data_IF_678982830502
#
_entry.id   IF_678982830502
#
_cell.length_a   1.000
_cell.length_b   1.000
_cell.length_c   1.000
_cell.angle_alpha   90.00
_cell.angle_beta   90.00
_cell.angle_gamma   90.00
#
_symmetry.space_group_name_H-M   'P 1'
#
loop_
_entity.id
_entity.type
_entity.pdbx_description
1 polymer ?
#
# COMPACT_ATOMS: atom_id res chain seq x y z
N UNK A 1 -3.42 -10.20 -14.54
CA UNK A 1 -2.24 -10.25 -15.39
C UNK A 1 -0.63 -11.12 -14.34
N UNK A 2 0.10 -12.29 -14.28
CA UNK A 2 0.99 -12.58 -13.76
C UNK A 2 2.75 -12.12 -14.82
N UNK A 3 2.87 -11.40 -14.18
CA UNK A 3 4.35 -10.89 -14.87
C UNK A 3 4.95 -11.91 -13.61
N UNK A 4 6.38 -12.04 -14.92
CA UNK A 4 7.29 -12.66 -14.06
C UNK A 4 7.94 -12.09 -12.94
N UNK A 5 8.19 -12.15 -11.58
CA UNK A 5 8.56 -11.63 -10.48
C UNK A 5 9.58 -10.05 -10.86
N UNK A 6 10.94 -10.67 -11.93
CA UNK A 6 11.45 -9.93 -11.80
C UNK A 6 11.43 -8.52 -13.12
N UNK A 7 9.93 -8.97 -13.48
CA UNK A 7 9.91 -7.96 -14.72
C UNK A 7 9.01 -6.67 -13.83
N UNK A 8 8.22 -7.69 -13.16
CA UNK A 8 7.84 -7.04 -11.51
C UNK A 8 7.89 -5.77 -11.46
N UNK A 9 9.37 -5.98 -10.44
CA UNK A 9 10.40 -5.00 -9.59
C UNK A 9 10.96 -3.98 -10.98
N UNK A 10 10.98 -4.24 -12.33
CA UNK A 10 11.67 -3.75 -13.35
C UNK A 10 10.64 -2.23 -13.38
N UNK A 11 9.41 -3.13 -13.56
CA UNK A 11 7.90 -2.01 -13.90
C UNK A 11 7.55 -1.07 -12.08
N UNK A 12 7.87 -1.57 -11.36
CA UNK A 12 7.83 -0.65 -10.29
C UNK A 12 8.78 0.60 -9.90
N UNK A 13 9.95 0.00 -10.37
CA UNK A 13 10.97 1.03 -10.37
C UNK A 13 10.81 1.95 -11.65
N UNK A 14 10.56 1.41 -12.68
CA UNK A 14 10.24 2.69 -13.64
C UNK A 14 8.84 3.67 -13.05
N UNK A 15 7.55 2.44 -12.64
CA UNK A 15 7.11 3.66 -12.27
C UNK A 15 7.49 5.04 -11.10
N UNK A 16 7.86 4.40 -10.12
CA UNK A 16 8.62 5.34 -9.03
C UNK A 16 9.52 6.44 -9.85
N UNK A 17 10.65 6.25 -11.03
CA UNK A 17 11.42 7.13 -11.13
C UNK A 17 10.46 7.99 -11.97
N UNK A 18 9.16 7.91 -12.81
CA UNK A 18 8.50 8.45 -13.48
C UNK A 18 7.96 9.43 -12.51
N UNK A 19 7.26 8.63 -11.23
CA UNK A 19 6.59 9.74 -10.16
C UNK A 19 7.42 11.15 -9.59
N UNK A 20 8.80 10.57 -9.53
CA UNK A 20 9.75 11.63 -8.73
C UNK A 20 9.81 12.94 -9.81
N UNK A 21 9.76 12.57 -10.94
CA UNK A 21 10.22 13.20 -12.30
C UNK A 21 8.91 15.05 -11.69
N UNK A 22 7.61 14.25 -11.59
CA UNK A 22 6.68 15.25 -11.55
C UNK A 22 6.83 15.30 -9.74
N UNK A 23 7.59 15.25 -8.88
CA UNK A 23 7.94 15.73 -7.30
C UNK A 23 6.65 14.91 -6.37
N UNK A 24 6.09 13.34 -7.24
CA UNK A 24 4.80 12.33 -6.67
C UNK A 24 5.72 11.44 -5.94
N UNK A 25 5.29 11.11 -5.27
CA UNK A 25 5.09 9.73 -4.48
C UNK A 25 4.02 8.48 -4.62
N UNK A 26 4.30 7.63 -5.41
CA UNK A 26 3.76 6.44 -5.16
C UNK A 26 3.18 5.64 -3.88
N UNK A 27 1.81 6.01 -4.19
CA UNK A 27 0.86 5.28 -2.81
C UNK A 27 0.24 4.06 -2.96
N UNK A 28 0.40 2.97 -2.32
CA UNK A 28 -0.41 1.80 -2.38
C UNK A 28 -1.94 2.39 -1.03
N UNK A 29 -2.05 1.27 -1.05
CA UNK A 29 -3.80 1.14 -0.15
C UNK A 29 -3.16 0.62 0.85
N UNK A 30 -3.93 0.82 2.45
CA UNK A 30 -3.96 -0.03 2.99
C UNK A 30 -5.00 -1.22 3.03
N UNK A 31 -4.65 -2.29 3.01
CA UNK A 31 -5.82 -3.42 3.46
C UNK A 31 -7.02 -3.37 3.93
N UNK A 32 -6.62 -2.64 5.11
CA UNK A 32 -7.32 -2.68 6.27
C UNK A 32 -8.30 -1.24 6.20
N UNK A 33 -8.01 -0.16 5.82
CA UNK A 33 -9.03 1.18 5.84
C UNK A 33 -8.85 1.38 4.62
N UNK A 34 -8.27 1.04 3.64
CA UNK A 34 -7.88 1.89 2.24
C UNK A 34 -7.13 2.89 2.06
N UNK A 35 -6.77 3.77 3.15
CA UNK A 35 -6.28 4.96 3.37
C UNK A 35 -4.55 4.66 2.15
N UNK A 36 -4.26 6.24 1.88
CA UNK A 36 -2.99 6.00 1.30
C UNK A 36 -1.47 5.73 2.18
N UNK A 37 -0.70 4.97 1.77
CA UNK A 37 0.52 4.42 2.36
C UNK A 37 1.48 4.75 1.45
N UNK A 38 2.76 5.42 1.86
CA UNK A 38 3.98 5.60 0.94
C UNK A 38 4.91 5.20 1.55
N UNK A 39 5.17 5.07 2.86
CA UNK A 39 6.50 4.20 3.65
C UNK A 39 6.68 2.83 2.50
N UNK A 40 8.04 2.52 2.64
CA UNK A 40 8.19 1.31 2.08
C UNK A 40 8.07 0.15 3.08
N UNK A 41 7.94 0.48 4.16
CA UNK A 41 7.35 -0.56 5.57
C UNK A 41 6.06 -0.82 5.27
N UNK A 42 4.97 0.34 5.52
CA UNK A 42 3.59 -0.06 5.12
C UNK A 42 3.59 -0.84 3.83
N UNK A 43 4.33 -0.46 2.69
CA UNK A 43 4.22 -0.96 1.39
C UNK A 43 3.90 -2.54 1.70
N UNK A 44 5.61 -2.56 2.19
CA UNK A 44 5.93 -4.54 2.40
C UNK A 44 4.60 -5.14 2.89
N UNK A 45 4.28 -3.96 4.11
CA UNK A 45 2.91 -5.12 5.21
C UNK A 45 1.62 -4.95 4.20
N UNK A 46 1.23 -3.75 3.08
CA UNK A 46 -0.01 -3.49 2.39
C UNK A 46 -0.96 -2.91 3.76
N UNK A 47 -0.11 -2.25 4.87
CA UNK A 47 -0.74 -2.15 6.29
C UNK A 47 -0.32 -0.63 6.58
N UNK A 48 -0.90 0.51 6.63
CA UNK A 48 -0.53 1.84 7.55
C UNK A 48 0.24 1.22 9.30
N UNK A 49 0.65 1.85 9.64
CA UNK A 49 1.07 1.41 11.24
C UNK A 49 0.21 1.47 12.08
N UNK A 50 -1.07 2.50 11.96
CA UNK A 50 -2.04 1.73 13.01
C UNK A 50 -2.75 1.07 12.82
N UNK A 51 -3.14 0.61 11.56
CA UNK A 51 -3.84 -0.29 11.19
C UNK A 51 -3.23 -2.11 11.33
N UNK A 52 -1.86 -1.96 11.19
CA UNK A 52 -0.87 -2.97 11.76
C UNK A 52 -0.63 -3.20 12.97
N UNK A 53 -0.72 -2.19 13.52
CA UNK A 53 -0.96 -2.07 15.37
C UNK A 53 -2.21 -2.79 15.92
N UNK A 54 -3.14 -2.47 15.60
CA UNK A 54 -4.12 -2.55 15.81
C UNK A 54 -4.36 -4.43 15.13
N UNK A 55 -4.08 -4.83 14.06
CA UNK A 55 -4.54 -6.16 13.55
C UNK A 55 -3.35 -6.85 14.31
N UNK A 56 -2.48 -6.91 14.53
CA UNK A 56 -1.36 -7.80 14.84
C UNK A 56 -1.44 -9.11 14.86
N UNK A 57 -2.92 -9.81 15.40
CA UNK A 57 -2.93 -11.36 15.49
C UNK A 57 -4.11 -11.66 14.32
N UNK A 58 -4.50 -10.66 13.38
CA UNK A 58 -5.16 -11.64 12.82
C UNK A 58 -4.49 -11.65 11.02
N UNK A 59 -4.86 -12.41 10.83
CA UNK A 59 -4.51 -13.66 9.56
C UNK A 59 -4.90 -13.00 8.34
N UNK A 60 -6.32 -12.67 8.07
CA UNK A 60 -6.89 -12.71 6.85
C UNK A 60 -8.14 -11.46 6.48
N UNK A 61 -7.67 -10.79 5.72
CA UNK A 61 -8.50 -10.33 4.39
C UNK A 61 -9.66 -9.67 4.49
N UNK A 62 -10.04 -8.89 5.77
CA UNK A 62 -11.22 -8.17 6.07
C UNK A 62 -11.00 -6.94 6.06
N UNK A 63 -11.29 -5.85 5.34
CA UNK A 63 -11.12 -4.43 5.50
C UNK A 63 -11.71 -3.85 7.09
N UNK A 64 -11.17 -3.24 8.09
CA UNK A 64 -12.25 -3.09 8.98
C UNK A 64 -13.05 -1.92 8.85
N UNK A 65 -13.96 -2.15 9.26
CA UNK A 65 -14.92 -1.23 8.79
C UNK A 65 -15.12 -0.20 9.20
N UNK A 66 -14.26 0.89 8.70
CA UNK A 66 -14.01 2.73 8.71
C UNK A 66 -15.77 3.22 9.07
N UNK A 67 -15.71 3.33 9.92
CA UNK A 67 -16.99 4.95 9.92
C UNK A 67 -16.76 6.23 9.45
N UNK A 68 -16.01 6.15 8.23
CA UNK A 68 -16.03 7.58 7.55
C UNK A 68 -16.46 7.13 5.82
N UNK A 69 -17.71 7.24 5.56
CA UNK A 69 -18.10 7.74 4.80
C UNK A 69 -18.61 9.17 5.17
N UNK A 70 -17.86 9.93 5.36
CA UNK A 70 -17.84 11.76 5.58
C UNK A 70 -16.82 12.51 5.19
N UNK A 71 -17.56 13.45 4.35
CA UNK A 71 -16.18 13.98 3.47
C UNK A 71 -16.03 13.58 1.94
#
# INVERSE_FOLDING_TARGET
>A
MNLPPKLYEQQAAELRARAAEYGWVLAARCRWCGAPIWSPKSIAQHAGPVCAARNKKSDVGRPAKNRTDAA
#
